data_IF_030202061469
#
_entry.id   IF_030202061469
#
_cell.length_a   1.000
_cell.length_b   1.000
_cell.length_c   1.000
_cell.angle_alpha   90.00
_cell.angle_beta   90.00
_cell.angle_gamma   90.00
#
_symmetry.space_group_name_H-M   'P 1'
#
loop_
_entity.id
_entity.type
_entity.pdbx_description
1 polymer ?
#
# COMPACT_ATOMS: atom_id res chain seq x y z
N UNK A 1 -48.96 -41.15 35.15
CA UNK A 1 -48.48 -40.13 33.89
C UNK A 1 -47.02 -41.48 33.90
N UNK A 2 -46.58 -40.91 32.70
CA UNK A 2 -46.17 -41.66 31.64
C UNK A 2 -44.54 -41.45 32.15
N UNK A 3 -43.33 -43.13 32.03
CA UNK A 3 -42.52 -43.03 32.96
C UNK A 3 -41.30 -42.88 31.43
N UNK A 4 -40.22 -42.84 31.94
CA UNK A 4 -39.32 -42.98 31.44
C UNK A 4 -38.65 -43.00 29.51
N UNK A 5 -37.86 -42.08 29.85
CA UNK A 5 -37.00 -42.10 28.46
C UNK A 5 -35.54 -43.13 27.96
N UNK A 6 -35.60 -43.62 26.74
CA UNK A 6 -34.45 -44.34 25.91
C UNK A 6 -33.98 -45.82 26.08
N UNK A 7 -34.32 -46.18 24.50
CA UNK A 7 -33.42 -47.32 24.44
C UNK A 7 -32.51 -46.86 23.15
N UNK A 8 -31.23 -46.50 23.53
CA UNK A 8 -30.59 -46.46 21.97
C UNK A 8 -30.18 -47.89 21.61
N UNK A 9 -30.25 -47.37 19.93
CA UNK A 9 -28.92 -47.90 19.32
C UNK A 9 -28.63 -49.52 18.93
N UNK A 10 -28.68 -49.44 17.68
CA UNK A 10 -28.05 -50.71 17.00
C UNK A 10 -28.42 -51.88 16.16
N UNK A 11 -28.47 -51.93 14.70
CA UNK A 11 -27.96 -53.21 14.02
C UNK A 11 -29.36 -54.36 13.62
N UNK A 12 -29.44 -54.73 12.54
CA UNK A 12 -28.47 -55.42 11.56
C UNK A 12 -28.98 -55.29 10.07
N UNK A 13 -28.48 -55.37 8.89
CA UNK A 13 -28.96 -55.75 7.65
C UNK A 13 -29.08 -57.13 7.86
N UNK A 14 -29.73 -57.51 6.67
CA UNK A 14 -30.14 -58.74 5.70
C UNK A 14 -30.65 -58.49 4.49
N UNK A 15 -29.77 -58.83 3.55
CA UNK A 15 -30.49 -58.54 2.12
C UNK A 15 -31.28 -59.90 1.37
N UNK A 16 -32.01 -59.01 0.59
CA UNK A 16 -32.16 -60.83 -0.48
C UNK A 16 -33.46 -60.17 -1.89
N UNK A 17 -32.89 -59.78 -2.92
CA UNK A 17 -33.97 -60.15 -4.00
C UNK A 17 -33.73 -59.03 -5.09
N UNK A 18 -32.94 -59.91 -6.31
CA UNK A 18 -32.88 -59.23 -7.43
C UNK A 18 -32.23 -58.00 -8.04
N UNK A 19 -31.19 -58.03 -9.10
CA UNK A 19 -30.10 -57.23 -9.66
C UNK A 19 -31.19 -56.46 -11.12
N UNK A 20 -30.89 -55.71 -11.47
CA UNK A 20 -30.89 -55.06 -13.20
C UNK A 20 -32.19 -55.49 -13.62
N UNK A 21 -32.91 -54.35 -14.55
CA UNK A 21 -32.64 -54.52 -15.85
C UNK A 21 -34.04 -53.41 -16.07
N UNK A 22 -32.89 -52.34 -16.74
CA UNK A 22 -33.42 -50.89 -16.79
C UNK A 22 -34.74 -50.95 -18.06
N UNK A 23 -35.49 -49.57 -18.50
CA UNK A 23 -36.17 -49.38 -19.84
C UNK A 23 -37.07 -48.34 -19.27
N UNK A 24 -36.73 -47.14 -19.46
CA UNK A 24 -37.72 -45.57 -19.61
C UNK A 24 -38.49 -45.30 -18.46
N UNK A 25 -37.70 -43.98 -18.06
CA UNK A 25 -38.48 -42.93 -17.54
C UNK A 25 -38.89 -43.28 -15.99
N UNK A 26 -38.17 -43.88 -15.40
CA UNK A 26 -37.58 -43.42 -13.31
C UNK A 26 -37.57 -41.64 -13.69
N UNK A 27 -38.04 -40.52 -14.03
CA UNK A 27 -38.17 -39.68 -13.58
C UNK A 27 -37.69 -39.73 -11.89
N UNK A 28 -36.25 -39.59 -11.51
CA UNK A 28 -36.78 -39.01 -10.07
C UNK A 28 -37.70 -38.06 -9.58
N UNK A 29 -38.37 -38.86 -8.21
CA UNK A 29 -39.68 -37.71 -7.96
C UNK A 29 -39.31 -37.05 -7.45
N UNK A 30 -38.27 -37.03 -6.59
CA UNK A 30 -37.54 -36.26 -5.75
C UNK A 30 -35.94 -35.73 -6.70
N UNK A 31 -35.84 -34.47 -6.57
CA UNK A 31 -35.06 -33.55 -6.97
C UNK A 31 -34.93 -32.23 -5.82
N UNK A 32 -34.06 -32.10 -5.19
CA UNK A 32 -33.90 -30.62 -4.62
C UNK A 32 -32.67 -30.12 -4.92
N UNK A 33 -33.00 -28.47 -5.30
CA UNK A 33 -32.17 -27.61 -5.67
C UNK A 33 -31.75 -26.39 -4.96
N UNK A 34 -31.16 -26.11 -4.24
CA UNK A 34 -31.41 -24.56 -3.54
C UNK A 34 -30.19 -23.71 -3.96
N UNK A 35 -30.50 -22.62 -4.49
CA UNK A 35 -29.49 -21.74 -5.26
C UNK A 35 -29.89 -20.63 -4.32
N UNK A 36 -28.38 -20.57 -3.47
CA UNK A 36 -27.86 -19.26 -2.74
C UNK A 36 -27.47 -18.19 -3.49
N UNK A 37 -28.35 -17.23 -3.31
CA UNK A 37 -27.94 -16.19 -4.36
C UNK A 37 -26.19 -15.74 -3.87
N UNK A 38 -25.53 -15.94 -4.44
CA UNK A 38 -24.00 -15.43 -4.52
C UNK A 38 -23.63 -13.79 -4.75
N UNK A 39 -23.36 -13.59 -3.54
CA UNK A 39 -23.42 -11.67 -4.05
C UNK A 39 -22.64 -11.69 -4.77
N UNK A 40 -22.44 -9.84 -5.24
CA UNK A 40 -22.10 -9.28 -5.94
C UNK A 40 -20.29 -8.69 -5.44
N UNK A 41 -19.17 -9.42 -5.91
CA UNK A 41 -17.94 -8.84 -5.49
C UNK A 41 -18.08 -7.31 -6.34
N UNK A 42 -17.41 -6.17 -5.82
CA UNK A 42 -16.94 -5.41 -6.20
C UNK A 42 -15.32 -4.79 -6.09
N UNK A 43 -14.44 -4.22 -6.61
CA UNK A 43 -13.01 -4.02 -6.98
C UNK A 43 -13.01 -3.11 -5.98
N UNK A 44 -11.88 -2.71 -4.90
CA UNK A 44 -11.44 -1.82 -4.57
C UNK A 44 -10.68 -0.72 -5.34
N UNK A 45 -10.03 0.75 -4.77
CA UNK A 45 -9.76 2.24 -5.48
C UNK A 45 -8.13 1.84 -4.56
N UNK A 46 -7.57 2.41 -5.76
CA UNK A 46 -5.91 2.85 -4.86
C UNK A 46 -5.54 3.95 -5.99
N UNK A 47 -5.55 4.95 -5.24
CA UNK A 47 -5.49 6.22 -6.09
C UNK A 47 -4.43 7.53 -5.21
N UNK A 48 -4.04 8.44 -5.68
CA UNK A 48 -2.97 9.21 -4.58
C UNK A 48 -3.25 10.43 -5.80
N UNK A 49 -3.49 11.95 -5.54
CA UNK A 49 -3.36 12.98 -5.65
C UNK A 49 -2.94 14.06 -5.22
N UNK A 50 -1.53 14.77 -5.98
CA UNK A 50 -0.63 15.43 -5.13
C UNK A 50 -0.97 17.08 -5.67
N UNK A 51 -0.55 17.81 -4.39
CA UNK A 51 -0.71 18.80 -4.79
C UNK A 51 0.75 19.67 -5.15
N UNK A 52 0.45 20.99 -5.63
CA UNK A 52 2.39 21.52 -5.77
C UNK A 52 3.31 20.76 -4.64
N UNK A 53 4.53 20.53 -4.94
CA UNK A 53 5.61 20.10 -3.97
C UNK A 53 6.11 21.75 -3.98
N UNK A 54 6.97 21.86 -2.67
CA UNK A 54 7.82 22.96 -2.71
C UNK A 54 8.98 22.54 -1.82
N UNK A 55 10.35 23.41 -2.06
CA UNK A 55 11.75 22.90 -1.65
C UNK A 55 11.82 24.11 -0.93
N UNK A 56 12.50 23.90 0.29
CA UNK A 56 12.66 24.98 0.97
C UNK A 56 14.38 24.56 1.57
N UNK A 57 14.87 25.60 2.10
CA UNK A 57 16.49 25.42 2.82
C UNK A 57 15.80 24.69 4.31
N UNK A 58 17.24 25.00 5.21
CA UNK A 58 16.84 24.32 6.38
C UNK A 58 16.05 25.44 7.41
N UNK A 59 16.01 27.06 6.82
CA UNK A 59 15.56 27.65 7.72
C UNK A 59 14.37 28.03 7.61
N UNK A 60 13.51 27.23 6.38
CA UNK A 60 11.94 27.36 6.04
C UNK A 60 12.08 27.78 4.66
N UNK A 61 13.19 28.68 4.11
CA UNK A 61 12.81 29.27 3.09
C UNK A 61 12.07 28.90 1.90
N UNK A 62 11.23 29.44 1.14
CA UNK A 62 11.48 28.53 -0.42
C UNK A 62 12.56 28.77 -1.41
N UNK A 63 12.82 27.68 -1.29
CA UNK A 63 13.92 27.71 -2.58
C UNK A 63 13.56 27.40 -4.68
N UNK A 64 13.89 28.50 -5.01
CA UNK A 64 13.75 28.60 -6.34
C UNK A 64 14.73 27.27 -7.31
N UNK A 65 14.80 26.32 -7.62
CA UNK A 65 15.57 25.13 -8.54
C UNK A 65 16.08 25.59 -9.38
N UNK A 66 15.68 26.47 -9.81
CA UNK A 66 16.63 27.25 -11.57
C UNK A 66 17.69 27.75 -11.07
N UNK A 67 17.86 28.40 -10.20
CA UNK A 67 18.84 29.19 -9.65
C UNK A 67 19.70 29.14 -8.43
N UNK A 68 19.19 28.68 -7.52
CA UNK A 68 19.61 28.06 -6.51
C UNK A 68 20.98 27.35 -6.43
N UNK A 69 21.65 27.29 -5.89
CA UNK A 69 22.86 26.67 -5.86
C UNK A 69 23.52 26.01 -4.76
N UNK A 70 23.50 25.16 -4.34
CA UNK A 70 23.73 24.35 -3.03
C UNK A 70 24.93 24.06 -3.01
N UNK A 71 26.02 24.60 -1.38
CA UNK A 71 27.39 24.43 -1.03
C UNK A 71 27.03 23.49 0.07
N UNK A 72 28.38 22.83 0.02
CA UNK A 72 28.51 22.15 1.58
C UNK A 72 27.98 22.42 2.54
N UNK A 73 27.14 21.48 2.84
CA UNK A 73 26.37 22.14 4.26
C UNK A 73 24.98 22.07 3.95
N UNK A 74 24.44 22.51 2.85
CA UNK A 74 23.14 22.64 2.73
C UNK A 74 22.28 21.62 3.16
N UNK A 75 20.63 21.50 2.89
CA UNK A 75 19.96 20.74 3.57
C UNK A 75 18.87 21.47 3.15
N UNK A 76 18.12 20.62 1.72
CA UNK A 76 16.67 21.08 1.47
C UNK A 76 15.70 20.18 1.51
N UNK A 77 14.26 20.58 2.10
CA UNK A 77 13.27 20.08 2.34
C UNK A 77 12.35 20.06 0.97
N UNK A 78 12.02 19.13 0.62
CA UNK A 78 10.97 18.93 -0.16
C UNK A 78 9.68 18.20 0.70
N UNK A 79 8.31 19.16 0.21
CA UNK A 79 7.09 18.90 1.02
C UNK A 79 6.16 18.76 -0.35
N UNK A 80 5.10 17.90 0.20
CA UNK A 80 4.00 17.57 -0.50
C UNK A 80 3.07 17.49 -0.31
N UNK A 81 1.42 17.69 -0.44
CA UNK A 81 0.44 16.99 0.28
C UNK A 81 -0.07 16.48 -0.68
N UNK A 82 -0.78 15.73 0.00
CA UNK A 82 -1.19 14.09 -0.74
C UNK A 82 -2.60 13.95 -0.27
N UNK A 83 -3.92 13.65 -1.41
CA UNK A 83 -5.04 12.95 -1.06
C UNK A 83 -4.48 11.65 -1.41
N UNK A 84 -4.74 10.75 -0.67
CA UNK A 84 -4.71 9.10 -0.59
C UNK A 84 -5.92 8.53 -0.90
N UNK A 85 -6.15 7.71 -1.55
CA UNK A 85 -7.44 6.65 -1.53
C UNK A 85 -7.60 5.70 -1.62
N UNK A 86 -7.26 4.95 -0.34
CA UNK A 86 -7.37 3.09 -0.09
C UNK A 86 -8.82 2.62 0.01
N UNK A 87 -9.64 2.18 -0.80
CA UNK A 87 -10.58 1.57 -0.74
C UNK A 87 -10.64 -0.20 -1.10
N UNK A 88 -11.08 -1.17 -0.05
CA UNK A 88 -10.91 -2.22 -0.23
C UNK A 88 -10.51 -3.10 0.92
N UNK A 89 -11.00 -4.10 1.50
CA UNK A 89 -11.01 -4.90 2.88
C UNK A 89 -9.42 -5.42 3.04
N UNK A 90 -8.49 -5.31 2.66
CA UNK A 90 -7.38 -5.77 2.93
C UNK A 90 -6.35 -4.12 1.40
N UNK A 91 -6.94 -3.62 1.48
CA UNK A 91 -5.86 -2.82 0.75
C UNK A 91 -4.74 -1.55 1.65
N UNK A 92 -4.09 -1.65 1.36
CA UNK A 92 -2.65 -1.14 2.08
C UNK A 92 -1.62 -0.43 1.11
N UNK A 93 -0.99 0.32 1.01
CA UNK A 93 0.33 0.93 -0.01
C UNK A 93 1.48 1.63 0.56
N UNK A 94 2.78 1.37 0.09
CA UNK A 94 3.51 1.95 0.17
C UNK A 94 3.63 3.25 -0.08
N UNK A 95 3.91 4.60 -0.01
CA UNK A 95 4.06 6.17 -0.55
C UNK A 95 5.93 5.57 -0.49
N UNK A 96 6.21 5.72 -1.78
CA UNK A 96 7.26 5.85 -2.42
C UNK A 96 7.98 6.85 -2.83
N UNK A 97 9.61 7.62 -2.85
CA UNK A 97 9.52 9.13 -3.11
C UNK A 97 10.21 7.98 -4.69
N UNK A 98 10.23 9.10 -5.80
CA UNK A 98 10.78 8.34 -7.08
C UNK A 98 11.81 9.86 -7.42
N UNK A 99 12.96 9.04 -8.04
CA UNK A 99 14.46 10.35 -8.67
C UNK A 99 15.26 10.85 -7.51
N UNK A 100 14.61 9.73 -5.61
CA UNK A 100 15.81 10.08 -4.85
C UNK A 100 17.29 9.45 -4.95
N UNK A 101 18.01 8.83 -6.09
CA UNK A 101 19.43 8.19 -6.25
C UNK A 101 20.31 9.10 -5.45
N UNK A 102 20.70 8.82 -4.52
CA UNK A 102 22.17 9.49 -3.68
C UNK A 102 23.00 9.87 -4.85
N UNK A 103 23.57 9.31 -6.09
CA UNK A 103 24.63 9.28 -7.42
C UNK A 103 24.11 9.65 -8.34
N UNK A 104 22.81 11.11 -8.29
CA UNK A 104 22.07 11.37 -9.72
C UNK A 104 23.49 13.20 -9.77
N UNK A 105 24.18 13.13 -10.48
CA UNK A 105 24.97 14.18 -10.69
C UNK A 105 26.08 14.64 -9.36
N UNK A 106 25.55 14.10 -8.54
CA UNK A 106 27.07 14.07 -7.17
C UNK A 106 27.69 12.85 -6.84
N UNK A 107 28.59 13.22 -6.22
CA UNK A 107 29.43 11.59 -5.72
C UNK A 107 28.53 11.35 -4.51
N UNK A 108 28.11 10.04 -4.49
CA UNK A 108 27.39 9.26 -3.60
C UNK A 108 27.35 9.41 -1.74
N UNK A 109 29.03 9.68 -1.66
CA UNK A 109 29.52 9.95 -0.22
C UNK A 109 29.30 11.19 -0.23
N UNK A 110 29.20 12.24 -0.98
CA UNK A 110 29.04 13.82 -0.54
C UNK A 110 27.17 14.21 0.00
N UNK A 111 26.48 13.60 -0.43
CA UNK A 111 25.10 13.60 -0.73
C UNK A 111 24.16 12.46 0.16
N UNK A 112 22.94 12.94 0.51
CA UNK A 112 22.07 11.99 1.22
C UNK A 112 20.67 12.39 0.91
N UNK A 113 19.72 11.08 0.65
CA UNK A 113 18.48 11.86 0.06
C UNK A 113 17.47 10.93 1.35
N UNK A 114 17.03 11.24 2.36
CA UNK A 114 16.04 10.32 3.40
C UNK A 114 14.83 9.55 2.48
N UNK A 115 14.40 8.87 2.81
CA UNK A 115 13.53 8.20 2.59
C UNK A 115 12.23 9.00 2.95
N UNK A 116 10.82 8.80 2.22
CA UNK A 116 9.61 9.66 2.47
C UNK A 116 9.32 9.51 4.10
N UNK A 117 9.22 11.05 4.44
CA UNK A 117 8.37 10.40 6.23
C UNK A 117 7.30 11.36 5.84
N UNK A 118 6.33 10.75 6.59
CA UNK A 118 4.62 11.30 6.32
C UNK A 118 4.17 11.27 7.61
N UNK A 119 3.26 13.13 7.14
CA UNK A 119 2.97 13.55 8.43
C UNK A 119 1.50 13.58 8.08
N UNK A 120 0.72 13.96 9.65
CA UNK A 120 -1.04 14.46 8.94
C UNK A 120 -1.15 16.34 9.41
N UNK A 121 -1.93 16.60 9.15
CA UNK A 121 -2.15 17.98 9.77
C UNK A 121 -1.50 18.59 10.87
N UNK A 122 -1.46 17.79 11.66
CA UNK A 122 -1.31 18.06 12.85
C UNK A 122 0.65 17.86 13.28
N UNK A 123 0.46 17.27 12.59
CA UNK A 123 2.59 17.34 12.43
C UNK A 123 2.74 15.58 12.93
N UNK A 124 2.23 15.09 13.68
CA UNK A 124 1.87 14.05 13.26
C UNK A 124 2.55 12.91 12.72
N UNK A 125 3.49 11.42 13.21
CA UNK A 125 4.32 10.75 11.94
C UNK A 125 3.09 9.62 11.60
N UNK A 126 3.02 9.50 10.43
CA UNK A 126 2.05 8.40 9.81
C UNK A 126 3.12 7.59 9.41
N UNK A 127 3.14 6.27 9.65
CA UNK A 127 2.82 5.05 9.55
C UNK A 127 3.40 4.29 7.76
N UNK A 128 3.87 3.83 7.30
CA UNK A 128 4.29 3.52 5.97
C UNK A 128 4.61 1.84 5.84
N UNK A 129 3.98 1.48 5.41
CA UNK A 129 2.29 1.42 4.54
C UNK A 129 1.28 1.92 4.94
N UNK A 130 0.78 2.77 4.27
CA UNK A 130 -0.78 3.45 3.64
C UNK A 130 -1.90 2.33 4.48
N UNK A 131 -2.42 2.21 5.07
CA UNK A 131 -3.76 1.31 5.69
C UNK A 131 -5.33 1.76 5.54
N UNK A 132 -5.09 3.12 5.41
CA UNK A 132 -6.27 3.62 5.24
C UNK A 132 -6.09 5.05 4.48
N UNK A 133 -7.86 5.75 3.63
CA UNK A 133 -7.96 6.67 3.13
C UNK A 133 -7.35 8.10 4.20
N UNK A 134 -5.98 8.79 3.88
CA UNK A 134 -6.28 10.17 4.26
C UNK A 134 -5.72 11.00 3.84
N UNK A 135 -5.63 12.31 4.21
CA UNK A 135 -4.71 13.24 3.27
C UNK A 135 -3.14 12.99 4.28
N UNK A 136 -2.41 13.43 3.69
CA UNK A 136 -0.89 13.49 4.67
C UNK A 136 0.25 13.95 3.62
N UNK A 137 0.45 15.08 4.34
CA UNK A 137 1.94 15.58 3.81
C UNK A 137 3.20 14.72 3.83
N UNK A 138 3.44 14.59 2.64
CA UNK A 138 4.64 13.99 2.77
C UNK A 138 6.43 14.87 2.34
N UNK A 139 7.05 14.38 3.02
CA UNK A 139 8.63 14.81 3.06
C UNK A 139 9.76 13.92 2.61
N UNK A 140 11.03 14.74 2.14
CA UNK A 140 12.02 14.32 2.06
C UNK A 140 13.38 15.56 1.85
N UNK A 141 14.58 15.25 2.70
CA UNK A 141 15.63 15.81 2.17
C UNK A 141 16.54 15.24 1.92
N UNK A 142 17.23 16.58 1.03
CA UNK A 142 18.91 16.31 0.12
C UNK A 142 19.71 17.14 1.33
N UNK A 143 20.37 16.58 1.54
CA UNK A 143 21.40 17.06 2.34
C UNK A 143 22.71 16.89 1.28
N UNK A 144 23.14 18.31 1.11
CA UNK A 144 25.15 18.50 0.79
C UNK A 144 25.89 18.23 2.30
N UNK A 145 26.56 17.00 2.11
CA UNK A 145 27.48 17.12 3.33
C UNK A 145 28.46 17.99 3.44
N UNK A 146 28.49 18.73 4.88
CA UNK A 146 29.24 19.59 4.90
C UNK A 146 30.69 19.04 5.43
N UNK A 147 30.60 18.06 5.37
CA UNK A 147 32.68 16.76 5.03
C UNK A 147 32.68 17.20 3.81
N UNK A 148 31.87 17.52 2.94
CA UNK A 148 32.76 17.34 1.33
C UNK A 148 33.67 18.20 1.09
N UNK A 149 34.84 17.69 1.08
CA UNK A 149 36.41 18.63 1.06
C UNK A 149 36.98 18.31 -0.42
N UNK A 150 37.67 19.85 -0.54
CA UNK A 150 38.29 20.29 -1.57
C UNK A 150 37.38 20.79 -2.31
N UNK A 151 37.52 20.44 -4.06
CA UNK A 151 36.38 20.74 -5.08
C UNK A 151 35.83 19.89 -5.82
N UNK A 152 35.41 19.13 -4.91
CA UNK A 152 34.52 17.83 -5.51
C UNK A 152 33.13 17.93 -5.45
N UNK A 153 32.69 18.15 -6.65
CA UNK A 153 30.84 18.33 -7.28
C UNK A 153 30.86 19.77 -6.99
N UNK A 154 31.45 20.62 -7.34
CA UNK A 154 31.73 22.01 -7.49
C UNK A 154 31.06 22.11 -9.11
N UNK A 155 30.51 21.65 -9.86
CA UNK A 155 29.91 21.63 -11.05
C UNK A 155 28.99 20.44 -11.49
N UNK A 156 28.50 19.81 -10.11
CA UNK A 156 27.30 18.60 -10.20
C UNK A 156 26.62 19.57 -9.77
N UNK A 157 25.37 18.84 -10.91
CA UNK A 157 24.24 19.30 -11.04
C UNK A 157 23.15 18.16 -11.44
N UNK A 158 21.99 18.00 -10.04
CA UNK A 158 21.12 16.89 -9.83
C UNK A 158 19.45 17.88 -9.99
N UNK A 159 18.71 16.98 -11.47
CA UNK A 159 17.03 17.35 -11.20
C UNK A 159 16.22 17.25 -9.91
N UNK A 160 16.04 18.31 -8.73
CA UNK A 160 15.20 18.18 -7.84
C UNK A 160 13.68 18.02 -8.75
N UNK A 161 13.77 18.87 -9.41
CA UNK A 161 12.46 19.62 -9.93
C UNK A 161 11.39 18.19 -10.11
N UNK A 162 12.41 16.94 -10.51
CA UNK A 162 10.94 15.84 -11.07
C UNK A 162 10.94 15.17 -9.77
N UNK A 163 11.09 15.21 -8.39
CA UNK A 163 10.47 14.20 -7.45
C UNK A 163 9.68 14.18 -7.46
N UNK A 164 8.61 12.74 -7.34
CA UNK A 164 7.64 13.04 -6.85
C UNK A 164 7.21 11.81 -6.20
N UNK A 165 6.10 11.29 -5.32
CA UNK A 165 5.60 10.32 -4.68
C UNK A 165 4.60 9.85 -5.23
N UNK A 166 4.65 8.04 -5.20
CA UNK A 166 3.74 7.07 -5.75
C UNK A 166 3.25 6.29 -4.94
N UNK A 167 2.09 5.55 -4.93
CA UNK A 167 1.22 4.66 -4.19
C UNK A 167 2.24 3.43 -5.22
N UNK A 168 2.51 2.38 -4.45
CA UNK A 168 2.66 0.60 -4.66
C UNK A 168 1.54 0.01 -3.80
N UNK A 169 0.79 -0.67 -4.30
CA UNK A 169 0.01 -1.82 -3.32
C UNK A 169 0.79 -2.36 -2.94
N UNK A 170 0.47 -3.16 -1.10
CA UNK A 170 1.27 -3.97 -0.59
C UNK A 170 0.17 -5.09 0.31
N UNK A 171 0.20 -6.74 0.29
CA UNK A 171 -0.19 -7.40 0.99
C UNK A 171 -0.74 -6.83 2.33
N UNK A 172 -0.90 -6.63 3.36
CA UNK A 172 -1.10 -6.95 4.55
C UNK A 172 -1.23 -7.75 5.28
N UNK A 173 -0.34 -7.78 6.20
CA UNK A 173 0.45 -9.20 6.29
C UNK A 173 -0.56 -9.83 7.89
N UNK A 174 -0.93 -11.27 7.80
CA UNK A 174 -2.21 -11.21 8.79
C UNK A 174 -3.80 -11.54 8.51
N UNK A 175 -4.04 -11.15 6.94
CA UNK A 175 -5.37 -11.51 6.60
C UNK A 175 -4.97 -12.15 5.45
N UNK A 176 -4.91 -13.46 5.29
CA UNK A 176 -4.63 -14.91 4.45
C UNK A 176 -6.64 -14.96 4.75
#
# INVERSE_FOLDING_TARGET
MKNTTMLKGAAALALGGALLLGGGGTLAWWNASDSAAAGTIVAGNLNVQAATGVWTDRAGNPVNLATYLVVPGDLLTYTQDLDVTLTGDKMAANLVATNTGAGAGFDPTNVTVTSPKLTDADGDVIANPLTTSQHVTASITFEFKSSTSTRTDVNASRNLGNVSFTLTQVQQSGLQ
#
